data_IF_534607210158
#
_entry.id   IF_534607210158
#
_cell.length_a   1.000
_cell.length_b   1.000
_cell.length_c   1.000
_cell.angle_alpha   90.00
_cell.angle_beta   90.00
_cell.angle_gamma   90.00
#
_symmetry.space_group_name_H-M   'P 1'
#
loop_
_entity.id
_entity.type
_entity.pdbx_description
1 polymer ?
#
# COMPACT_ATOMS: atom_id res chain seq x y z
N UNK A 1 -26.79 -7.29 12.82
CA UNK A 1 -25.91 -8.70 13.44
C UNK A 1 -25.34 -9.03 12.29
N UNK A 2 -24.42 -8.66 11.73
CA UNK A 2 -23.35 -9.47 10.65
C UNK A 2 -22.26 -9.89 11.72
N UNK A 3 -22.19 -11.61 11.43
CA UNK A 3 -21.24 -12.55 12.01
C UNK A 3 -19.74 -12.29 11.01
N UNK A 4 -19.05 -11.26 12.02
CA UNK A 4 -17.52 -11.29 11.05
C UNK A 4 -16.78 -12.58 11.25
N UNK A 5 -16.27 -13.52 10.26
CA UNK A 5 -15.45 -14.39 10.39
C UNK A 5 -15.17 -14.76 11.87
N UNK A 6 -15.39 -15.34 12.65
CA UNK A 6 -15.38 -15.97 14.26
C UNK A 6 -14.04 -16.46 14.83
N UNK A 7 -12.90 -15.57 14.20
CA UNK A 7 -11.71 -16.01 14.85
C UNK A 7 -11.51 -15.37 16.14
N UNK A 8 -11.43 -16.64 17.24
CA UNK A 8 -11.12 -15.89 18.23
C UNK A 8 -9.25 -15.48 18.68
N UNK A 9 -9.22 -14.22 18.71
CA UNK A 9 -7.71 -13.55 18.64
C UNK A 9 -6.73 -14.31 19.97
N UNK A 10 -7.43 -14.69 20.49
CA UNK A 10 -7.02 -15.34 21.91
C UNK A 10 -6.20 -16.64 21.33
N UNK A 11 -6.23 -17.03 20.35
CA UNK A 11 -5.37 -18.57 19.50
C UNK A 11 -4.64 -18.17 18.56
N UNK A 12 -4.53 -16.77 18.07
CA UNK A 12 -3.19 -16.67 17.20
C UNK A 12 -1.88 -16.74 17.21
N UNK A 13 -0.81 -17.21 16.39
CA UNK A 13 0.54 -17.23 16.37
C UNK A 13 0.67 -15.31 16.52
N UNK A 14 2.21 -15.25 16.76
CA UNK A 14 2.42 -13.71 17.43
C UNK A 14 2.05 -13.09 15.48
N UNK A 15 2.97 -13.77 15.03
CA UNK A 15 2.57 -12.81 13.30
C UNK A 15 1.14 -12.74 13.47
N UNK A 16 0.09 -13.68 13.20
CA UNK A 16 -1.49 -13.51 13.11
C UNK A 16 -1.93 -12.30 14.12
N UNK A 17 -1.50 -12.38 15.42
CA UNK A 17 -1.94 -11.14 15.88
C UNK A 17 -1.73 -10.07 15.77
N UNK A 18 -0.32 -9.82 15.26
CA UNK A 18 0.17 -8.59 14.56
C UNK A 18 -0.62 -8.46 13.90
N UNK A 19 -0.50 -9.21 12.87
CA UNK A 19 -1.27 -8.84 11.59
C UNK A 19 -3.04 -8.44 11.45
N UNK A 20 -3.97 -8.85 12.54
CA UNK A 20 -5.17 -8.45 13.28
C UNK A 20 -4.59 -7.17 13.87
N UNK A 21 -3.86 -6.80 14.82
CA UNK A 21 -3.85 -5.83 15.64
C UNK A 21 -3.62 -4.62 13.96
N UNK A 22 -2.42 -5.00 13.33
CA UNK A 22 -2.54 -3.95 12.26
C UNK A 22 -3.34 -3.20 11.53
N UNK A 23 -4.62 -4.35 10.98
CA UNK A 23 -5.37 -4.25 10.66
C UNK A 23 -6.34 -3.45 10.96
N UNK A 24 -6.77 -3.62 12.45
CA UNK A 24 -7.71 -2.63 13.07
C UNK A 24 -7.45 -1.50 13.26
N UNK A 25 -5.74 -1.47 13.45
CA UNK A 25 -5.05 0.60 13.39
C UNK A 25 -5.25 0.86 12.29
N UNK A 26 -5.22 -0.20 11.06
CA UNK A 26 -5.65 0.72 9.67
C UNK A 26 -6.51 0.78 9.40
N UNK A 27 -7.82 -0.11 9.50
CA UNK A 27 -9.08 0.48 9.57
C UNK A 27 -9.84 1.42 9.88
N UNK A 28 -9.69 2.13 11.33
CA UNK A 28 -9.73 2.96 12.31
C UNK A 28 -8.70 4.80 11.53
N UNK A 29 -7.54 4.17 11.06
CA UNK A 29 -6.69 5.38 10.41
C UNK A 29 -7.76 5.78 8.92
N UNK A 30 -7.80 4.70 8.33
CA UNK A 30 -8.94 5.07 6.93
C UNK A 30 -9.78 5.54 7.09
N UNK A 31 -10.92 5.65 8.20
CA UNK A 31 -12.14 6.42 8.43
C UNK A 31 -11.56 7.38 8.42
N UNK A 32 -10.68 8.05 9.25
CA UNK A 32 -10.27 9.26 10.08
C UNK A 32 -9.26 9.91 8.65
N UNK A 33 -8.87 9.49 7.78
CA UNK A 33 -8.45 10.21 6.69
C UNK A 33 -8.94 10.78 5.63
N UNK A 34 -10.05 11.12 5.96
CA UNK A 34 -11.16 12.32 5.47
C UNK A 34 -11.13 13.62 5.30
N UNK A 35 -9.74 13.92 5.14
CA UNK A 35 -9.39 15.13 4.85
C UNK A 35 -8.12 15.36 3.38
N UNK A 36 -8.40 15.62 2.92
CA UNK A 36 -7.50 16.21 1.55
C UNK A 36 -6.49 17.41 2.04
N UNK A 37 -5.36 17.36 1.97
CA UNK A 37 -4.32 17.90 2.13
C UNK A 37 -3.92 19.24 0.73
N UNK A 38 -3.79 20.24 1.19
CA UNK A 38 -3.65 21.49 -0.20
C UNK A 38 -3.24 20.65 -0.95
N UNK A 39 -3.94 21.12 -1.97
CA UNK A 39 -2.76 21.29 -3.56
C UNK A 39 -1.78 21.46 -4.00
N UNK A 40 -0.65 20.23 -4.19
CA UNK A 40 0.39 20.21 -5.02
C UNK A 40 -0.16 20.61 -6.36
N UNK A 41 1.35 20.88 -7.11
CA UNK A 41 1.11 20.93 -8.48
C UNK A 41 1.07 19.56 -8.93
N UNK A 42 1.04 19.01 -10.57
CA UNK A 42 0.56 17.92 -11.10
C UNK A 42 1.72 17.74 -11.46
N UNK A 43 2.91 16.76 -10.47
CA UNK A 43 3.77 15.99 -10.84
C UNK A 43 3.40 14.48 -11.34
N UNK A 44 4.00 14.14 -12.70
CA UNK A 44 4.14 13.13 -13.74
C UNK A 44 4.10 11.73 -12.59
N UNK A 45 3.46 10.73 -12.72
CA UNK A 45 3.33 9.66 -12.10
C UNK A 45 4.97 9.39 -11.69
N UNK A 46 5.91 8.77 -12.65
CA UNK A 46 6.89 8.45 -12.39
C UNK A 46 8.00 9.37 -11.70
N UNK A 47 7.71 10.60 -11.72
CA UNK A 47 8.78 11.10 -11.34
C UNK A 47 8.17 11.13 -9.55
N UNK A 48 7.25 11.33 -9.09
CA UNK A 48 6.77 11.14 -8.06
C UNK A 48 6.92 9.67 -7.51
N UNK A 49 6.73 8.56 -8.17
CA UNK A 49 7.49 7.23 -7.58
C UNK A 49 8.85 6.97 -7.38
N UNK A 50 9.68 7.58 -8.34
CA UNK A 50 11.18 7.60 -7.94
C UNK A 50 11.12 8.61 -6.48
N UNK A 51 11.01 9.67 -6.33
CA UNK A 51 10.83 10.65 -5.30
C UNK A 51 10.50 9.79 -3.39
N UNK A 52 9.03 8.89 -4.26
CA UNK A 52 8.75 7.88 -2.67
C UNK A 52 9.77 6.77 -3.03
N UNK A 53 10.45 6.43 -3.71
CA UNK A 53 11.45 5.65 -3.49
C UNK A 53 12.36 5.96 -2.92
N UNK A 54 13.47 7.11 -3.22
CA UNK A 54 14.45 7.80 -2.45
C UNK A 54 13.91 8.01 -0.72
N UNK A 55 12.57 8.37 -0.14
CA UNK A 55 12.07 8.88 0.68
C UNK A 55 12.20 7.20 1.23
N UNK A 56 11.44 6.52 1.25
CA UNK A 56 11.63 5.00 1.56
C UNK A 56 12.63 4.37 1.92
N UNK A 57 13.78 4.29 1.51
CA UNK A 57 15.40 4.38 1.43
C UNK A 57 16.29 5.07 2.35
N UNK A 58 15.52 5.99 2.96
CA UNK A 58 16.12 7.17 4.14
C UNK A 58 15.06 6.77 5.31
N UNK A 59 13.79 6.77 5.08
CA UNK A 59 12.70 6.93 6.31
C UNK A 59 12.79 5.26 6.94
N UNK A 60 12.43 4.42 6.10
CA UNK A 60 12.12 3.28 6.76
C UNK A 60 13.04 2.68 7.84
N UNK A 61 12.64 2.23 9.05
CA UNK A 61 13.37 1.12 9.87
C UNK A 61 14.05 0.45 9.26
N UNK A 62 15.52 0.22 10.10
CA UNK A 62 16.24 -1.10 9.62
C UNK A 62 15.82 -2.16 9.30
N UNK A 63 14.90 -2.98 10.07
CA UNK A 63 13.82 -3.66 9.80
C UNK A 63 12.74 -3.83 8.72
N UNK A 64 12.68 -3.03 8.19
CA UNK A 64 11.83 -2.75 6.89
C UNK A 64 12.52 -3.16 5.56
N UNK A 65 11.98 -4.05 4.45
CA UNK A 65 12.31 -3.67 3.39
C UNK A 65 10.97 -3.08 2.22
N UNK A 66 11.27 -2.40 1.25
CA UNK A 66 10.41 -2.18 0.20
C UNK A 66 11.29 -2.27 -1.46
N UNK A 67 9.56 -2.40 -2.00
CA UNK A 67 9.86 -2.67 -3.67
C UNK A 67 9.11 -1.29 -4.60
N UNK A 68 9.15 -1.46 -5.70
CA UNK A 68 8.20 -0.98 -6.46
C UNK A 68 7.86 -2.66 -7.20
N UNK A 69 6.37 -3.23 -7.04
CA UNK A 69 5.98 -3.70 -8.43
C UNK A 69 5.55 -2.91 -9.55
N UNK A 70 6.48 -3.28 -10.91
CA UNK A 70 5.98 -3.12 -11.92
C UNK A 70 5.03 -3.80 -12.61
N UNK A 71 3.75 -3.66 -12.43
CA UNK A 71 2.83 -3.92 -13.14
C UNK A 71 2.03 -3.59 -13.92
N UNK A 72 2.41 -2.42 -13.78
CA UNK A 72 2.00 -1.45 -14.89
C UNK A 72 2.47 -1.20 -16.17
N UNK A 73 2.39 -0.28 -16.95
CA UNK A 73 3.04 0.07 -18.21
C UNK A 73 3.06 -0.68 -19.56
N UNK A 74 3.10 0.15 -20.41
CA UNK A 74 2.82 -0.28 -21.81
C UNK A 74 4.08 -1.59 -22.64
N UNK A 75 3.36 -2.65 -22.97
CA UNK A 75 4.24 -3.96 -23.28
C UNK A 75 3.35 -4.69 -24.27
N UNK A 76 4.08 -5.22 -24.66
CA UNK A 76 3.67 -6.43 -25.85
C UNK A 76 2.39 -6.93 -25.20
N UNK A 77 1.66 -7.36 -26.02
CA UNK A 77 0.44 -8.28 -25.61
C UNK A 77 0.50 -9.82 -25.51
N UNK A 78 1.27 -10.38 -26.48
CA UNK A 78 2.72 -11.18 -25.85
C UNK A 78 3.01 -11.22 -24.85
N UNK A 79 3.93 -10.60 -24.18
CA UNK A 79 4.60 -10.35 -23.01
C UNK A 79 3.84 -10.49 -21.87
N UNK A 80 2.38 -9.39 -21.89
CA UNK A 80 1.43 -9.21 -20.76
C UNK A 80 1.06 -10.70 -20.63
N UNK A 81 0.79 -11.13 -21.45
CA UNK A 81 -0.27 -12.74 -21.95
C UNK A 81 0.85 -13.72 -20.92
N UNK A 82 2.16 -13.75 -21.33
CA UNK A 82 3.14 -14.49 -20.31
C UNK A 82 3.26 -14.19 -18.94
N UNK A 83 3.32 -13.00 -18.65
CA UNK A 83 3.64 -12.15 -16.96
C UNK A 83 2.30 -12.59 -16.65
N UNK A 84 0.76 -12.43 -17.64
CA UNK A 84 0.07 -13.24 -16.72
C UNK A 84 -0.05 -14.47 -16.03
N UNK A 85 0.14 -15.39 -17.18
CA UNK A 85 0.27 -16.55 -16.82
C UNK A 85 1.57 -17.30 -15.60
N UNK A 86 2.43 -16.63 -15.79
CA UNK A 86 3.42 -16.58 -14.38
C UNK A 86 2.79 -15.61 -12.97
N UNK A 87 1.81 -15.33 -12.99
CA UNK A 87 1.23 -15.16 -12.05
C UNK A 87 0.95 -13.33 -11.98
N UNK A 88 1.88 -12.62 -12.49
CA UNK A 88 1.39 -11.31 -12.59
C UNK A 88 -0.19 -10.74 -12.20
N UNK A 89 -0.30 -10.02 -11.55
CA UNK A 89 -1.68 -9.41 -11.31
C UNK A 89 -1.97 -7.99 -11.93
N UNK A 90 -3.38 -7.83 -12.37
CA UNK A 90 -3.56 -6.75 -13.31
C UNK A 90 -4.35 -5.69 -11.81
N UNK A 91 -3.59 -4.40 -12.11
CA UNK A 91 -4.39 -3.38 -10.87
C UNK A 91 -3.33 -3.87 -9.29
N UNK A 92 -2.31 -4.85 -9.29
CA UNK A 92 -1.81 -4.69 -7.87
C UNK A 92 -0.66 -3.63 -7.52
N UNK A 93 -0.89 -3.14 -6.42
CA UNK A 93 -0.60 -1.95 -5.91
C UNK A 93 1.02 -1.76 -6.48
N UNK A 94 1.30 -0.13 -6.67
CA UNK A 94 2.76 0.34 -7.21
C UNK A 94 4.23 0.02 -5.90
N UNK A 95 3.39 0.20 -4.82
CA UNK A 95 4.41 -0.60 -3.86
C UNK A 95 4.31 -1.77 -2.99
N UNK A 96 5.04 -2.09 -2.35
CA UNK A 96 5.15 -3.29 -0.87
C UNK A 96 5.87 -3.08 -0.11
N UNK A 97 5.74 -2.22 1.19
CA UNK A 97 6.63 -2.45 2.12
C UNK A 97 6.20 -3.75 2.99
N UNK A 98 7.38 -4.57 3.25
CA UNK A 98 7.33 -5.29 4.62
C UNK A 98 8.46 -5.01 5.86
N UNK A 99 7.08 -4.81 6.87
CA UNK A 99 7.60 -4.67 8.28
C UNK A 99 7.58 -5.37 9.24
N UNK A 100 8.27 -6.06 10.15
CA UNK A 100 8.07 -6.82 11.27
C UNK A 100 7.15 -8.24 10.53
N UNK A 101 6.77 -8.72 9.81
CA UNK A 101 6.50 -9.62 8.67
C UNK A 101 5.09 -9.63 8.29
N UNK A 102 4.38 -8.37 7.87
CA UNK A 102 3.73 -7.50 8.03
C UNK A 102 3.62 -7.04 6.52
N UNK A 103 3.05 -7.40 5.52
CA UNK A 103 2.92 -6.66 4.02
C UNK A 103 2.04 -5.40 4.15
N UNK A 104 2.80 -4.41 3.64
CA UNK A 104 1.77 -3.04 3.92
C UNK A 104 1.87 -2.65 2.02
N UNK A 105 0.72 -2.43 1.76
CA UNK A 105 0.40 -2.21 0.22
C UNK A 105 0.23 -0.97 -0.27
N UNK A 106 1.17 0.24 -0.97
CA UNK A 106 0.68 1.85 -1.54
C UNK A 106 0.39 1.90 -2.66
N UNK A 107 -0.79 1.96 -3.91
CA UNK A 107 -0.87 2.27 -4.97
C UNK A 107 -0.83 4.11 -4.93
N UNK A 108 -0.32 4.53 -5.91
CA UNK A 108 0.30 5.99 -6.43
C UNK A 108 -0.43 6.67 -6.66
N UNK A 109 -0.93 7.86 -7.12
CA UNK A 109 -1.95 8.22 -7.56
C UNK A 109 -1.28 9.76 -7.67
N UNK A 110 -1.35 10.02 -8.98
CA UNK A 110 -1.55 11.52 -9.15
C UNK A 110 -2.74 12.22 -8.49
N UNK A 111 -2.67 13.63 -8.45
CA UNK A 111 -4.20 14.68 -7.78
C UNK A 111 -5.21 13.73 -8.60
N UNK A 112 -4.98 13.84 -10.11
CA UNK A 112 -5.98 13.68 -11.05
C UNK A 112 -6.72 12.18 -11.34
N UNK A 113 -5.50 11.94 -10.69
CA UNK A 113 -5.54 9.97 -10.88
C UNK A 113 -6.70 9.41 -10.01
N UNK A 114 -7.42 8.21 -10.57
CA UNK A 114 -8.51 7.55 -9.86
C UNK A 114 -8.16 6.46 -10.48
N UNK A 115 -8.51 5.20 -9.06
CA UNK A 115 -8.58 4.00 -9.20
C UNK A 115 -9.31 3.25 -10.61
N UNK A 116 -8.28 2.50 -11.08
CA UNK A 116 -9.06 1.51 -12.03
C UNK A 116 -9.71 0.51 -11.46
N UNK A 117 -11.12 0.09 -12.53
CA UNK A 117 -11.84 -1.42 -12.15
C UNK A 117 -10.69 -2.78 -11.61
N UNK A 118 -9.55 -3.23 -12.11
CA UNK A 118 -8.84 -4.03 -11.91
C UNK A 118 -7.84 -3.41 -10.49
N UNK A 119 -7.79 -2.28 -10.55
CA UNK A 119 -6.82 -1.70 -9.18
C UNK A 119 -8.37 -2.05 -7.65
N UNK A 120 -9.11 -1.60 -7.90
CA UNK A 120 -10.47 -1.67 -7.07
C UNK A 120 -10.61 -3.40 -6.53
N UNK A 121 -10.83 -4.29 -7.78
CA UNK A 121 -10.60 -5.49 -7.39
C UNK A 121 -9.37 -6.36 -6.72
N UNK A 122 -8.26 -5.42 -7.26
CA UNK A 122 -7.22 -5.89 -6.62
C UNK A 122 -6.89 -5.57 -4.64
N UNK A 123 -7.25 -4.26 -4.62
CA UNK A 123 -7.50 -3.81 -3.47
C UNK A 123 -8.00 -4.31 -2.44
N UNK A 124 -9.25 -5.42 -3.00
CA UNK A 124 -10.13 -5.75 -2.18
C UNK A 124 -9.91 -7.31 -1.98
N UNK A 125 -9.30 -7.65 -2.83
CA UNK A 125 -8.82 -9.08 -2.56
C UNK A 125 -7.80 -9.01 -1.72
N UNK A 126 -6.71 -8.13 -1.69
CA UNK A 126 -5.67 -7.85 -0.45
C UNK A 126 -6.04 -7.40 0.87
N UNK A 127 -7.36 -6.85 0.81
CA UNK A 127 -7.92 -6.55 2.22
C UNK A 127 -8.45 -7.29 2.79
N UNK A 128 -9.22 -8.73 2.39
CA UNK A 128 -9.75 -10.06 2.61
C UNK A 128 -8.54 -11.00 2.74
N UNK A 129 -7.36 -10.49 2.38
CA UNK A 129 -6.11 -11.56 2.28
C UNK A 129 -5.26 -10.88 4.12
N UNK A 130 -6.37 -9.92 4.50
CA UNK A 130 -5.59 -9.79 5.79
C UNK A 130 -4.51 -8.47 5.30
N UNK A 131 -4.59 -7.78 4.18
CA UNK A 131 -3.24 -6.94 3.93
C UNK A 131 -3.36 -5.69 4.42
N UNK A 132 -3.01 -4.58 4.39
CA UNK A 132 -3.53 -3.06 4.44
C UNK A 132 -3.15 -2.31 3.27
N UNK A 133 -4.04 -1.96 2.76
CA UNK A 133 -3.98 -1.04 1.63
C UNK A 133 -4.60 0.26 1.59
N UNK A 134 -3.42 1.53 0.86
CA UNK A 134 -3.64 2.40 0.62
C UNK A 134 -3.54 3.22 -0.62
N UNK A 135 -4.18 4.27 -0.96
CA UNK A 135 -3.85 5.11 -1.97
C UNK A 135 -2.87 6.16 -1.33
N UNK A 136 -1.82 6.68 -1.91
CA UNK A 136 -1.23 7.93 -1.57
C UNK A 136 -0.69 8.53 -2.89
N UNK A 137 -0.90 10.19 -2.75
CA UNK A 137 -0.26 11.29 -3.69
C UNK A 137 0.19 12.29 -3.54
N UNK A 138 1.40 12.00 -3.05
CA UNK A 138 2.72 12.38 -2.31
C UNK A 138 3.61 11.96 -1.57
N UNK A 139 4.96 12.28 -1.73
CA UNK A 139 5.63 11.60 -0.92
C UNK A 139 5.20 11.86 0.87
N UNK A 140 4.61 13.36 1.10
CA UNK A 140 4.40 13.25 2.58
C UNK A 140 3.03 12.83 2.58
N UNK A 141 2.19 12.09 1.79
CA UNK A 141 0.68 11.35 1.58
C UNK A 141 1.32 9.81 2.44
N UNK A 142 2.63 9.41 1.57
CA UNK A 142 3.06 8.35 1.87
C UNK A 142 3.20 8.11 3.01
N UNK A 143 4.38 9.30 3.30
CA UNK A 143 5.06 9.40 5.09
C UNK A 143 3.33 9.08 6.07
N UNK A 144 2.40 10.10 5.52
CA UNK A 144 1.32 9.71 7.07
C UNK A 144 0.63 8.35 6.47
N UNK A 145 0.59 7.89 5.38
CA UNK A 145 0.35 6.45 5.28
C UNK A 145 0.75 5.34 6.27
N UNK A 146 2.26 5.52 6.13
CA UNK A 146 2.99 4.83 6.67
C UNK A 146 3.14 4.50 8.63
N UNK A 147 2.97 6.46 8.76
CA UNK A 147 2.84 6.26 10.47
C UNK A 147 1.49 5.72 10.21
N UNK A 148 0.27 6.03 9.61
CA UNK A 148 -0.61 5.63 10.25
C UNK A 148 -0.95 3.62 10.52
N UNK A 149 0.17 3.32 9.54
CA UNK A 149 0.06 2.20 10.18
C UNK A 149 1.35 1.69 11.29
N UNK A 150 1.39 2.42 12.13
CA UNK A 150 2.69 2.65 13.08
C UNK A 150 4.01 2.35 12.94
N UNK A 151 4.52 2.35 11.58
CA UNK A 151 5.70 2.22 11.49
C UNK A 151 6.39 3.26 11.78
N UNK A 152 7.57 3.01 12.14
CA UNK A 152 8.26 4.08 13.04
C UNK A 152 9.83 4.57 11.69
N UNK A 153 9.12 5.40 11.43
CA UNK A 153 10.04 5.85 10.09
C UNK A 153 11.20 7.26 10.84
N UNK A 154 12.35 6.73 10.43
CA UNK A 154 13.88 7.59 10.84
C UNK A 154 13.78 9.08 10.33
N UNK A 155 13.10 9.49 9.23
CA UNK A 155 12.80 10.34 8.68
C UNK A 155 11.57 11.52 7.78
N UNK A 156 11.24 12.69 7.48
CA UNK A 156 10.20 13.22 7.60
C UNK A 156 10.61 13.72 6.29
N UNK A 157 9.17 13.52 5.02
CA UNK A 157 8.92 14.26 3.91
C UNK A 157 9.25 15.77 4.00
N UNK A 158 10.07 16.01 3.07
CA UNK A 158 10.26 17.40 2.85
C UNK A 158 9.24 18.17 1.98
#
# INVERSE_FOLDING_TARGET
MSRRCGVSVNNLGPVARRQVDAFLIAEQAVKEMRAAPRRAPAVAETPLQISVAEFLGLALPDDAWFCHIPNGGKRLKSEAAKLKAMGARAGAPDLLVVWRGIAFFVEMKTDAGSLSADQRECHAALRSAGCCVAVARSVSGVEQVLRSWNIPLKARAS
#
